data_IF_577779074821
#
_entry.id   IF_577779074821
#
_cell.length_a   1.000
_cell.length_b   1.000
_cell.length_c   1.000
_cell.angle_alpha   90.00
_cell.angle_beta   90.00
_cell.angle_gamma   90.00
#
_symmetry.space_group_name_H-M   'P 1'
#
loop_
_entity.id
_entity.type
_entity.pdbx_description
1 polymer ?
#
# COMPACT_ATOMS: atom_id res chain seq x y z
N UNK A 1 -77.70 3.53 8.14
CA UNK A 1 -76.49 4.63 8.42
C UNK A 1 -75.50 3.43 9.02
N UNK A 2 -74.24 2.67 8.40
CA UNK A 2 -72.74 1.90 8.19
C UNK A 2 -71.94 2.44 8.70
N UNK A 3 -71.10 2.30 10.02
CA UNK A 3 -69.88 2.45 9.88
C UNK A 3 -68.87 1.96 9.11
N UNK A 4 -67.86 2.22 8.43
CA UNK A 4 -67.05 1.72 7.71
C UNK A 4 -66.01 1.70 8.49
N UNK A 5 -65.18 0.69 8.60
CA UNK A 5 -64.24 0.20 9.81
C UNK A 5 -62.90 0.76 8.27
N UNK A 6 -61.93 1.71 8.74
CA UNK A 6 -60.87 1.67 8.33
C UNK A 6 -59.91 0.63 8.97
N UNK A 7 -59.36 -0.66 8.13
CA UNK A 7 -57.50 -1.28 8.81
C UNK A 7 -57.03 -0.75 8.32
N UNK A 8 -56.23 -0.17 9.07
CA UNK A 8 -54.68 0.46 9.29
C UNK A 8 -53.94 -1.23 8.84
N UNK A 9 -53.51 -1.41 7.92
CA UNK A 9 -51.68 -2.05 7.97
C UNK A 9 -51.05 -1.37 8.03
N UNK A 10 -50.59 -1.59 9.21
CA UNK A 10 -48.89 -1.68 9.55
C UNK A 10 -48.19 -2.20 8.82
N UNK A 11 -47.27 -1.52 8.11
CA UNK A 11 -45.93 -1.87 7.78
C UNK A 11 -44.82 -1.69 8.60
N UNK A 12 -44.59 -3.26 8.97
CA UNK A 12 -43.26 -3.72 9.95
C UNK A 12 -42.09 -3.28 8.70
N UNK A 13 -41.01 -2.36 8.85
CA UNK A 13 -40.08 -1.89 8.34
C UNK A 13 -39.21 -3.18 9.36
N UNK A 14 -38.49 -3.91 8.30
CA UNK A 14 -37.75 -5.13 9.13
C UNK A 14 -36.76 -3.71 8.70
N UNK A 15 -35.78 -3.46 9.70
CA UNK A 15 -34.40 -2.98 9.21
C UNK A 15 -33.35 -4.18 9.29
N UNK A 16 -32.73 -4.25 8.06
CA UNK A 16 -31.92 -5.17 7.88
C UNK A 16 -30.93 -4.36 8.21
N UNK A 17 -29.82 -4.61 9.15
CA UNK A 17 -28.79 -4.21 10.20
C UNK A 17 -27.65 -5.12 8.92
N UNK A 18 -27.52 -4.91 7.23
CA UNK A 18 -26.26 -4.64 6.83
C UNK A 18 -25.21 -4.85 7.67
N UNK A 19 -24.28 -5.35 8.09
CA UNK A 19 -23.00 -5.67 9.18
C UNK A 19 -21.96 -5.35 7.70
N UNK A 20 -21.78 -4.15 7.60
CA UNK A 20 -20.52 -3.83 6.80
C UNK A 20 -19.28 -4.22 7.36
N UNK A 21 -18.78 -5.44 6.43
CA UNK A 21 -17.61 -6.06 6.65
C UNK A 21 -16.55 -5.31 6.15
N UNK A 22 -15.33 -4.73 7.20
CA UNK A 22 -14.54 -4.10 6.67
C UNK A 22 -13.82 -4.46 5.04
N UNK A 23 -13.57 -4.27 4.13
CA UNK A 23 -13.65 -4.76 3.09
C UNK A 23 -12.40 -4.46 2.73
N UNK A 24 -11.22 -4.81 3.29
CA UNK A 24 -9.84 -4.84 2.56
C UNK A 24 -9.87 -5.11 0.88
N UNK A 25 -9.59 -3.97 0.07
CA UNK A 25 -9.15 -3.94 -1.14
C UNK A 25 -9.13 -5.30 -1.52
N UNK A 26 -7.55 -5.69 -1.35
CA UNK A 26 -8.05 -7.18 -1.67
C UNK A 26 -7.00 -7.90 -0.21
N UNK A 27 -7.13 -9.09 -0.02
CA UNK A 27 -6.37 -9.63 0.78
C UNK A 27 -5.38 -10.75 0.50
N UNK A 28 -5.60 -10.50 -0.96
CA UNK A 28 -4.18 -11.68 -1.88
C UNK A 28 -3.86 -11.05 -2.71
N UNK A 29 -2.64 -11.07 -3.38
CA UNK A 29 -2.17 -10.59 -4.68
C UNK A 29 -2.66 -10.99 -5.63
N UNK A 30 -3.05 -12.18 -5.72
CA UNK A 30 -4.25 -12.63 -6.50
C UNK A 30 -4.77 -14.19 -6.02
N UNK A 31 -6.21 -14.16 -6.71
CA UNK A 31 -7.52 -15.43 -6.40
C UNK A 31 -7.08 -16.68 -6.47
N UNK A 32 -6.56 -17.14 -7.71
CA UNK A 32 -5.97 -18.68 -8.34
C UNK A 32 -4.97 -18.21 -9.50
N UNK A 33 -4.23 -17.71 -9.14
CA UNK A 33 -3.01 -17.33 -10.16
C UNK A 33 -3.59 -16.57 -11.16
N UNK A 34 -4.33 -15.67 -11.38
CA UNK A 34 -4.78 -15.35 -12.30
C UNK A 34 -4.58 -13.37 -12.71
N UNK A 35 -5.71 -13.34 -13.25
CA UNK A 35 -5.21 -11.47 -13.18
C UNK A 35 -6.42 -10.71 -12.45
N UNK A 36 -6.38 -11.12 -11.18
CA UNK A 36 -7.59 -10.70 -10.19
C UNK A 36 -6.40 -9.91 -9.49
N UNK A 37 -7.35 -9.07 -8.54
CA UNK A 37 -6.73 -8.46 -7.33
C UNK A 37 -5.17 -7.61 -8.19
N UNK A 38 -3.99 -7.65 -7.45
CA UNK A 38 -2.95 -6.86 -7.68
C UNK A 38 -2.19 -7.40 -8.63
N UNK A 39 -2.66 -8.36 -9.17
CA UNK A 39 -1.54 -9.11 -10.29
C UNK A 39 -2.25 -8.26 -11.82
N UNK A 40 -3.87 -7.92 -11.65
CA UNK A 40 -4.25 -7.43 -13.20
C UNK A 40 -3.61 -6.09 -13.34
N UNK A 41 -2.89 -5.79 -12.42
CA UNK A 41 -1.98 -4.22 -12.97
C UNK A 41 -0.30 -4.78 -12.50
N UNK A 42 -0.14 -5.39 -11.12
CA UNK A 42 1.58 -5.81 -11.76
C UNK A 42 1.95 -6.80 -12.02
N UNK A 43 0.99 -7.81 -13.19
CA UNK A 43 1.08 -8.84 -13.33
C UNK A 43 1.65 -10.54 -13.01
N UNK A 44 2.04 -11.47 -13.40
CA UNK A 44 2.43 -12.70 -13.13
C UNK A 44 3.52 -12.31 -12.37
N UNK A 45 3.89 -11.90 -10.77
CA UNK A 45 4.88 -12.23 -9.81
C UNK A 45 5.88 -13.38 -10.79
N UNK A 46 5.38 -14.39 -10.62
CA UNK A 46 6.21 -15.62 -10.94
C UNK A 46 6.47 -15.42 -12.56
N UNK A 47 6.75 -14.52 -12.95
CA UNK A 47 6.95 -14.17 -14.49
C UNK A 47 8.77 -14.09 -14.19
N UNK A 48 9.64 -14.65 -14.78
CA UNK A 48 10.71 -14.70 -15.56
C UNK A 48 11.49 -12.78 -15.08
N UNK A 49 10.65 -12.23 -15.85
CA UNK A 49 11.02 -10.92 -15.88
C UNK A 49 9.60 -9.64 -15.79
N UNK A 50 9.81 -8.66 -15.40
CA UNK A 50 8.82 -7.39 -14.93
C UNK A 50 8.90 -6.76 -16.00
N UNK A 51 7.81 -6.41 -16.46
CA UNK A 51 7.68 -4.63 -17.25
C UNK A 51 6.43 -3.86 -16.41
N UNK A 52 6.88 -3.12 -15.70
CA UNK A 52 6.08 -2.27 -15.06
C UNK A 52 4.92 -1.66 -16.16
N UNK A 53 4.08 -1.47 -15.68
CA UNK A 53 3.19 -1.25 -16.52
C UNK A 53 3.07 0.46 -16.18
N UNK A 54 3.62 1.00 -15.02
CA UNK A 54 3.39 2.70 -14.76
C UNK A 54 4.54 3.30 -15.55
N UNK A 55 5.63 2.68 -15.73
CA UNK A 55 7.19 3.45 -16.49
C UNK A 55 7.58 2.77 -17.67
N UNK A 56 7.00 1.47 -17.94
CA UNK A 56 7.57 0.44 -19.07
C UNK A 56 8.70 0.04 -19.18
N UNK A 57 9.52 0.37 -17.72
CA UNK A 57 10.59 -0.12 -17.30
C UNK A 57 11.00 -1.97 -17.56
N UNK A 58 11.78 -2.37 -17.63
CA UNK A 58 11.92 -3.95 -18.02
C UNK A 58 13.07 -4.47 -17.03
N UNK A 59 12.68 -5.38 -16.11
CA UNK A 59 13.79 -6.21 -15.30
C UNK A 59 13.52 -7.40 -15.58
N UNK A 60 15.59 -8.02 -16.14
CA UNK A 60 15.98 -9.56 -16.53
C UNK A 60 15.65 -10.37 -15.22
N UNK A 61 14.82 -9.31 -14.25
CA UNK A 61 14.25 -10.51 -13.57
C UNK A 61 12.86 -10.70 -12.78
N UNK A 62 12.59 -11.32 -12.37
CA UNK A 62 10.80 -11.33 -12.03
C UNK A 62 10.45 -10.42 -11.03
N UNK A 63 9.27 -10.47 -10.40
CA UNK A 63 9.15 -9.33 -9.26
C UNK A 63 9.14 -10.51 -7.83
N UNK A 64 8.83 -12.11 -7.86
CA UNK A 64 9.21 -13.10 -7.23
C UNK A 64 10.77 -12.82 -6.44
N UNK A 65 11.23 -13.19 -7.44
CA UNK A 65 12.87 -13.60 -7.43
C UNK A 65 13.72 -12.38 -7.19
N UNK A 66 13.28 -11.37 -7.85
CA UNK A 66 14.27 -10.07 -6.83
C UNK A 66 13.78 -10.15 -5.34
N UNK A 67 12.71 -10.48 -4.82
CA UNK A 67 12.25 -10.27 -3.49
C UNK A 67 12.82 -11.47 -2.60
N UNK A 68 12.78 -12.72 -3.55
CA UNK A 68 13.49 -13.82 -2.76
C UNK A 68 14.47 -13.91 -2.83
N UNK A 69 15.51 -13.60 -3.37
CA UNK A 69 16.57 -14.17 -4.00
C UNK A 69 17.72 -12.69 -3.72
N UNK A 70 17.36 -11.37 -4.23
CA UNK A 70 18.17 -10.72 -4.11
C UNK A 70 18.19 -9.82 -2.66
N UNK A 71 16.40 -9.66 -2.44
CA UNK A 71 16.05 -8.95 -1.08
C UNK A 71 16.21 -9.68 0.07
N UNK A 72 15.73 -11.12 0.33
CA UNK A 72 15.31 -11.79 1.22
C UNK A 72 16.24 -13.38 1.13
N UNK A 73 16.96 -13.24 0.98
CA UNK A 73 18.22 -14.40 0.67
C UNK A 73 17.52 -15.74 0.82
N UNK A 74 16.29 -15.69 0.38
CA UNK A 74 15.52 -16.97 -0.02
C UNK A 74 14.64 -17.23 1.43
N UNK A 75 14.69 -16.32 2.34
CA UNK A 75 13.38 -16.14 3.66
C UNK A 75 12.23 -16.31 3.10
N UNK A 76 11.64 -17.07 2.41
CA UNK A 76 9.75 -17.42 2.13
C UNK A 76 8.64 -16.73 3.18
N UNK A 77 9.64 -17.59 4.57
CA UNK A 77 8.46 -16.64 5.68
C UNK A 77 8.23 -15.27 5.80
N UNK A 78 9.02 -14.49 4.89
CA UNK A 78 8.22 -13.33 4.76
C UNK A 78 7.28 -12.74 3.89
N UNK A 79 6.88 -13.30 3.34
CA UNK A 79 6.12 -13.35 2.40
C UNK A 79 4.81 -14.35 2.23
N UNK A 80 5.24 -15.41 2.92
CA UNK A 80 4.16 -16.51 2.64
C UNK A 80 3.99 -17.28 4.09
N UNK A 81 2.72 -17.13 4.37
CA UNK A 81 2.10 -18.40 5.60
C UNK A 81 2.56 -19.75 5.63
N UNK A 82 3.11 -20.23 6.91
CA UNK A 82 3.32 -21.36 7.08
C UNK A 82 2.30 -22.41 6.32
N UNK A 83 3.30 -23.88 5.60
CA UNK A 83 2.19 -24.28 4.95
C UNK A 83 2.36 -24.31 3.30
N UNK A 84 1.21 -24.31 2.61
CA UNK A 84 1.27 -23.95 0.96
C UNK A 84 1.98 -22.15 0.66
N UNK A 85 2.60 -22.50 -0.13
CA UNK A 85 3.19 -20.69 -0.72
C UNK A 85 2.29 -19.83 -1.74
N UNK A 86 1.30 -21.07 -1.89
CA UNK A 86 -0.27 -19.86 -2.56
C UNK A 86 -1.47 -20.01 -1.44
N UNK A 87 -2.39 -18.96 -0.99
CA UNK A 87 -2.48 -17.72 -1.35
C UNK A 87 -1.07 -17.10 -1.26
N UNK A 88 -1.01 -15.69 -1.41
CA UNK A 88 0.02 -14.72 -0.89
C UNK A 88 -0.55 -13.63 -0.58
N UNK A 89 -0.85 -13.48 0.87
CA UNK A 89 -1.54 -12.24 1.74
C UNK A 89 -0.69 -11.07 1.76
N UNK A 90 -1.76 -10.01 1.19
CA UNK A 90 -0.99 -8.96 1.44
C UNK A 90 -0.67 -8.23 2.82
N UNK A 91 -1.18 -8.73 4.12
CA UNK A 91 -0.97 -8.66 5.54
C UNK A 91 -0.65 -9.74 6.23
N UNK A 92 -0.28 -10.85 5.79
CA UNK A 92 -0.21 -12.00 6.71
C UNK A 92 0.69 -12.60 6.39
N UNK A 93 1.62 -13.24 7.21
CA UNK A 93 2.85 -14.42 6.58
C UNK A 93 3.64 -14.97 7.67
N UNK A 94 4.87 -15.63 7.60
CA UNK A 94 4.90 -16.40 8.74
C UNK A 94 6.29 -15.50 9.57
N UNK A 95 6.71 -14.41 9.04
CA UNK A 95 7.73 -13.27 9.52
C UNK A 95 8.79 -13.56 9.52
N UNK A 96 9.31 -14.82 8.99
CA UNK A 96 10.87 -14.77 8.18
C UNK A 96 11.81 -14.54 9.94
N UNK A 97 12.98 -14.40 9.68
CA UNK A 97 14.03 -13.88 10.46
C UNK A 97 14.35 -12.71 10.84
N UNK A 98 13.92 -12.46 11.93
CA UNK A 98 13.37 -10.73 12.57
C UNK A 98 12.70 -10.05 11.64
N UNK A 99 11.29 -10.28 10.85
CA UNK A 99 10.73 -9.20 10.30
C UNK A 99 9.54 -10.06 11.40
N UNK A 100 8.09 -9.09 10.91
CA UNK A 100 7.13 -9.03 11.41
C UNK A 100 5.88 -9.99 10.37
N UNK A 101 5.30 -10.41 11.30
CA UNK A 101 4.02 -11.85 9.74
C UNK A 101 3.44 -10.76 9.18
N UNK A 102 3.77 -9.63 8.50
CA UNK A 102 3.07 -9.06 7.94
C UNK A 102 2.60 -8.94 6.27
N UNK A 103 3.70 -9.42 5.76
CA UNK A 103 3.82 -10.05 4.25
C UNK A 103 4.52 -8.49 3.47
N UNK A 104 3.79 -8.00 2.02
CA UNK A 104 3.81 -7.15 1.59
C UNK A 104 4.10 -5.54 2.37
N UNK A 105 2.93 -5.67 3.18
CA UNK A 105 2.40 -4.86 4.02
C UNK A 105 3.64 -4.27 4.63
N UNK A 106 4.60 -4.95 5.21
CA UNK A 106 6.28 -4.33 5.68
C UNK A 106 6.54 -3.92 4.83
N UNK A 107 7.06 -3.87 3.56
CA UNK A 107 7.72 -3.05 2.79
C UNK A 107 6.66 -1.68 2.13
N UNK A 108 5.93 -2.47 1.88
CA UNK A 108 4.55 -1.19 1.38
C UNK A 108 3.61 -0.63 2.36
N UNK A 109 4.17 -0.65 3.51
CA UNK A 109 3.13 0.05 4.50
C UNK A 109 4.13 -0.04 6.09
N UNK A 110 3.20 0.98 6.29
CA UNK A 110 3.85 1.74 7.49
C UNK A 110 3.17 1.67 9.46
N UNK A 111 3.66 1.58 10.32
CA UNK A 111 3.05 0.85 11.06
C UNK A 111 2.16 2.05 12.04
N UNK A 112 2.37 3.37 11.43
CA UNK A 112 1.17 4.59 11.65
C UNK A 112 0.26 4.99 10.94
N UNK A 113 -0.24 4.12 9.99
CA UNK A 113 -1.65 3.73 9.26
C UNK A 113 -1.96 2.54 9.99
N UNK A 114 -1.97 1.85 10.95
CA UNK A 114 -2.37 0.80 11.41
C UNK A 114 -3.43 1.37 12.60
N UNK A 115 -3.40 2.32 12.95
CA UNK A 115 -4.34 2.66 14.19
C UNK A 115 -5.92 3.32 13.54
N UNK A 116 -6.16 3.28 12.23
CA UNK A 116 -7.41 3.94 11.66
C UNK A 116 -8.22 2.76 11.47
N UNK A 117 -9.80 3.31 12.11
CA UNK A 117 -10.71 2.70 12.41
C UNK A 117 -11.32 1.73 10.95
N UNK A 118 -10.86 1.90 10.07
CA UNK A 118 -10.58 0.64 8.53
C UNK A 118 -9.31 0.74 8.17
N UNK A 119 -8.47 0.88 8.34
CA UNK A 119 -7.28 0.98 7.87
C UNK A 119 -5.69 0.07 8.58
N UNK A 120 -5.61 -1.40 7.57
CA UNK A 120 -3.83 -1.33 8.61
C UNK A 120 -2.87 -0.56 7.53
N UNK A 121 -1.98 -1.32 7.76
CA UNK A 121 -0.17 -0.52 7.27
C UNK A 121 -0.26 0.15 5.91
N UNK A 122 -0.80 0.00 4.65
CA UNK A 122 -1.22 0.68 3.42
C UNK A 122 -1.65 1.77 3.32
N UNK A 123 -1.76 2.63 3.76
CA UNK A 123 -2.66 4.23 3.81
C UNK A 123 -1.84 4.90 2.26
N UNK A 124 -0.60 5.10 2.37
CA UNK A 124 0.08 5.57 1.59
C UNK A 124 0.24 5.11 0.47
N UNK A 125 0.58 3.71 0.45
CA UNK A 125 0.19 2.68 -0.51
C UNK A 125 -1.42 3.00 -1.60
N UNK A 126 -2.38 2.93 -0.69
CA UNK A 126 -3.50 3.04 -1.22
C UNK A 126 -3.81 4.81 -1.98
N UNK A 127 -3.35 5.69 -1.37
CA UNK A 127 -3.24 7.23 -1.93
C UNK A 127 -2.53 6.79 -3.43
N UNK A 128 -1.29 6.29 -3.40
CA UNK A 128 -0.64 6.22 -4.30
C UNK A 128 -1.55 5.64 -6.08
N UNK A 129 -2.10 4.15 -4.86
CA UNK A 129 -3.02 3.92 -6.37
C UNK A 129 -3.84 5.13 -6.88
N UNK A 130 -5.00 6.06 -5.52
CA UNK A 130 -5.77 7.03 -6.21
C UNK A 130 -4.98 7.85 -6.85
N UNK A 131 -4.03 8.30 -6.82
CA UNK A 131 -3.50 9.24 -7.59
C UNK A 131 -2.72 8.84 -9.08
N UNK A 132 -2.98 7.33 -9.32
CA UNK A 132 -2.97 6.60 -10.40
C UNK A 132 -4.12 6.52 -11.27
N UNK A 133 -5.08 7.12 -10.50
CA UNK A 133 -6.40 7.05 -10.80
C UNK A 133 -7.27 5.63 -10.54
N UNK A 134 -6.64 4.61 -9.62
CA UNK A 134 -7.21 3.48 -8.85
C UNK A 134 -8.06 3.28 -8.17
N UNK A 135 -8.99 3.64 -8.09
CA UNK A 135 -10.56 3.83 -6.89
C UNK A 135 -10.77 2.33 -6.33
N UNK A 136 -10.48 1.28 -6.47
CA UNK A 136 -11.08 0.31 -5.99
C UNK A 136 -10.99 0.04 -4.80
N UNK A 137 -10.24 0.91 -3.92
CA UNK A 137 -9.95 1.12 -2.60
C UNK A 137 -10.92 1.74 -2.01
N UNK A 138 -11.08 2.72 -2.23
CA UNK A 138 -11.93 4.47 -1.80
C UNK A 138 -13.70 3.53 -1.77
N UNK A 139 -13.95 2.40 -2.03
CA UNK A 139 -14.96 1.75 -1.90
C UNK A 139 -15.25 1.34 0.17
N UNK A 140 -13.86 1.11 0.34
CA UNK A 140 -13.67 0.12 1.78
C UNK A 140 -12.40 1.14 2.86
N UNK A 141 -12.10 2.31 2.16
CA UNK A 141 -10.82 2.61 2.65
C UNK A 141 -10.81 4.29 2.33
N UNK A 142 -11.42 4.96 3.19
CA UNK A 142 -11.43 6.27 3.58
C UNK A 142 -10.08 6.83 3.13
N UNK A 143 -9.19 6.23 3.90
CA UNK A 143 -7.96 6.55 3.67
C UNK A 143 -7.53 6.81 2.53
N UNK A 144 -7.79 6.14 1.44
CA UNK A 144 -7.44 6.20 0.29
C UNK A 144 -7.65 7.36 -0.60
N UNK A 145 -8.60 8.40 0.07
CA UNK A 145 -8.72 9.66 -0.62
C UNK A 145 -7.80 10.24 0.09
N UNK A 146 -6.83 11.11 -0.70
CA UNK A 146 -5.88 12.18 -0.14
C UNK A 146 -6.57 13.61 1.09
N UNK A 147 -7.80 13.32 0.41
CA UNK A 147 -8.64 14.70 1.25
C UNK A 147 -8.80 13.95 2.49
N UNK A 148 -8.63 12.43 2.74
CA UNK A 148 -9.39 12.26 4.56
C UNK A 148 -8.39 11.60 5.13
N UNK A 149 -7.47 11.40 4.73
CA UNK A 149 -6.15 11.14 5.21
C UNK A 149 -4.86 11.27 4.40
N UNK A 150 -3.59 12.10 5.94
CA UNK A 150 -2.56 12.20 5.24
C UNK A 150 -1.69 11.54 6.23
N UNK A 151 -0.70 10.21 5.01
CA UNK A 151 0.09 9.54 5.48
C UNK A 151 0.90 9.99 6.27
N UNK A 152 1.93 9.64 7.08
CA UNK A 152 3.74 9.95 7.87
C UNK A 152 3.98 9.89 6.02
N UNK A 153 5.48 11.33 6.03
CA UNK A 153 6.20 11.39 5.36
C UNK A 153 6.82 10.00 4.78
N UNK A 154 7.92 10.19 3.69
CA UNK A 154 8.14 9.05 3.43
C UNK A 154 9.82 8.99 3.86
N UNK A 155 9.77 9.74 4.54
CA UNK A 155 11.17 9.28 6.16
C UNK A 155 11.11 8.59 7.06
N UNK A 156 9.48 8.02 7.43
CA UNK A 156 9.00 6.83 8.21
C UNK A 156 9.59 5.63 7.62
N UNK A 157 10.33 5.03 8.05
CA UNK A 157 11.03 3.81 7.30
C UNK A 157 9.57 2.78 7.67
N UNK A 158 9.25 1.97 6.70
CA UNK A 158 7.90 0.95 6.90
C UNK A 158 9.28 -0.31 7.69
N UNK A 159 7.72 -1.47 8.15
CA UNK A 159 8.57 -2.32 9.32
C UNK A 159 9.89 -3.06 8.90
N UNK A 160 9.71 -3.08 7.18
CA UNK A 160 10.91 -4.18 7.21
C UNK A 160 11.95 -3.28 6.55
N UNK A 161 12.08 -1.71 6.77
CA UNK A 161 13.33 -1.13 6.45
C UNK A 161 13.84 -0.83 8.21
N UNK A 162 14.88 -1.61 7.81
CA UNK A 162 16.01 -1.55 8.91
C UNK A 162 17.31 -1.88 8.64
N UNK A 163 18.38 -1.72 9.49
CA UNK A 163 19.92 -2.38 9.35
C UNK A 163 19.81 -3.50 8.77
N UNK A 164 20.38 -4.15 7.41
CA UNK A 164 20.43 -5.01 7.30
C UNK A 164 20.90 -6.40 8.15
N UNK A 165 20.66 -7.04 8.48
CA UNK A 165 21.14 -8.21 8.74
C UNK A 165 21.97 -9.19 8.67
N UNK A 166 22.46 -10.33 8.86
CA UNK A 166 23.42 -11.13 8.36
C UNK A 166 22.26 -12.60 7.65
N UNK A 167 21.23 -12.51 7.76
CA UNK A 167 20.10 -13.30 6.90
C UNK A 167 19.69 -12.34 5.49
N UNK A 168 19.43 -10.96 6.12
CA UNK A 168 18.96 -9.89 4.69
C UNK A 168 20.23 -9.01 4.29
N UNK A 169 21.13 -9.23 4.53
CA UNK A 169 22.17 -8.18 3.66
C UNK A 169 22.24 -7.45 2.49
N UNK A 170 21.12 -7.63 1.61
CA UNK A 170 20.56 -6.85 0.81
C UNK A 170 19.25 -6.26 0.44
N UNK A 171 18.71 -5.82 2.14
CA UNK A 171 17.78 -5.64 2.28
C UNK A 171 17.00 -3.96 2.39
N UNK A 172 16.18 -3.36 1.77
CA UNK A 172 16.63 -1.85 1.78
C UNK A 172 16.25 -1.18 3.12
N UNK A 173 16.99 -0.11 3.11
CA UNK A 173 17.38 0.39 4.54
C UNK A 173 17.17 2.21 4.72
N UNK A 174 16.89 2.40 3.19
CA UNK A 174 16.09 4.30 3.37
C UNK A 174 15.42 3.81 2.54
N UNK A 175 13.71 4.43 2.95
CA UNK A 175 12.84 4.70 2.72
C UNK A 175 13.00 5.74 1.38
N UNK A 176 13.41 6.90 1.73
CA UNK A 176 13.73 7.97 0.51
C UNK A 176 14.72 7.94 -0.81
N UNK A 177 15.20 6.44 -0.34
CA UNK A 177 16.44 5.79 -1.93
C UNK A 177 16.65 6.99 -2.55
N UNK A 178 17.72 7.97 -2.47
CA UNK A 178 18.12 9.06 -2.75
C UNK A 178 18.80 8.21 -4.36
N UNK A 179 18.12 8.85 -5.94
CA UNK A 179 18.50 7.86 -6.27
C UNK A 179 20.35 7.97 -6.89
N UNK A 180 20.74 6.37 -6.83
CA UNK A 180 21.88 5.83 -7.30
C UNK A 180 22.57 5.25 -6.27
N UNK A 181 21.49 4.50 -4.76
CA UNK A 181 22.41 4.36 -3.75
C UNK A 181 22.22 2.81 -3.79
N UNK A 182 21.61 2.14 -4.74
CA UNK A 182 21.59 0.50 -5.47
C UNK A 182 20.59 0.07 -4.64
N UNK A 183 19.57 0.84 -3.45
CA UNK A 183 18.11 0.25 -3.07
C UNK A 183 16.79 0.09 -4.03
N UNK A 184 17.26 0.48 -5.24
CA UNK A 184 16.35 0.28 -6.80
C UNK A 184 15.81 -1.19 -6.62
N UNK A 185 15.55 -1.63 -5.60
CA UNK A 185 15.25 -3.51 -5.85
C UNK A 185 13.70 -3.54 -6.47
N UNK A 186 13.41 -3.45 -7.97
CA UNK A 186 12.41 -3.29 -8.72
C UNK A 186 11.41 -2.38 -8.76
N UNK A 187 11.88 -1.14 -8.29
CA UNK A 187 11.56 -0.24 -8.46
C UNK A 187 11.98 0.99 -9.61
N UNK A 188 11.30 1.34 -9.82
CA UNK A 188 11.65 3.13 -10.83
C UNK A 188 12.91 3.42 -10.04
N UNK A 189 13.96 3.75 -10.99
CA UNK A 189 15.03 4.52 -10.40
C UNK A 189 15.05 5.84 -9.41
N UNK A 190 13.76 5.96 -8.98
CA UNK A 190 13.00 6.98 -8.10
C UNK A 190 12.84 6.31 -6.62
N UNK A 191 12.70 5.06 -6.75
CA UNK A 191 12.29 4.45 -5.28
C UNK A 191 10.58 3.86 -5.07
N UNK A 192 10.07 4.13 -4.00
CA UNK A 192 9.10 3.91 -3.49
C UNK A 192 8.17 5.03 -3.02
N UNK A 193 6.88 5.65 -3.38
CA UNK A 193 6.02 6.56 -3.25
C UNK A 193 5.24 5.85 -1.87
N UNK A 194 6.00 5.78 -0.80
CA UNK A 194 5.36 5.21 0.52
C UNK A 194 4.77 5.86 0.88
N UNK A 195 4.19 7.40 0.63
CA UNK A 195 3.40 8.28 1.77
C UNK A 195 2.32 8.25 0.53
N UNK A 196 2.22 7.60 -0.83
CA UNK A 196 1.38 8.10 -1.55
C UNK A 196 1.05 9.50 -1.94
N UNK A 197 1.69 10.80 -1.53
CA UNK A 197 1.77 12.12 -2.33
C UNK A 197 2.01 12.25 -3.17
N UNK A 198 2.52 11.26 -4.19
CA UNK A 198 2.99 11.13 -5.77
C UNK A 198 4.28 11.47 -6.65
N UNK A 199 4.97 11.84 -5.36
CA UNK A 199 6.76 12.38 -5.40
C UNK A 199 7.36 11.08 -4.76
N UNK A 200 8.95 11.12 -5.05
CA UNK A 200 9.36 9.95 -5.15
C UNK A 200 10.92 10.43 -4.43
N UNK A 201 11.55 9.82 -3.88
CA UNK A 201 12.97 9.99 -3.75
C UNK A 201 13.58 11.09 -3.03
N UNK A 202 14.42 11.29 -3.12
CA UNK A 202 15.19 12.72 -2.66
C UNK A 202 14.41 13.99 -2.72
N UNK A 203 13.59 13.97 -3.83
CA UNK A 203 12.55 14.80 -3.59
C UNK A 203 11.65 14.84 -2.55
N UNK A 204 11.33 13.77 -1.80
CA UNK A 204 10.33 13.58 -0.85
C UNK A 204 11.07 13.35 0.35
N UNK A 205 11.96 13.29 0.50
CA UNK A 205 12.49 13.24 1.50
C UNK A 205 12.96 14.54 2.58
N UNK A 206 12.80 15.49 2.27
CA UNK A 206 12.51 17.10 2.70
C UNK A 206 11.49 16.97 3.58
N UNK A 207 11.77 17.32 4.83
CA UNK A 207 10.16 17.55 5.32
C UNK A 207 9.07 18.60 4.83
N UNK A 208 8.32 17.98 4.35
CA UNK A 208 7.25 18.29 3.51
C UNK A 208 6.05 18.99 5.37
N UNK A 209 6.27 19.65 5.58
CA UNK A 209 5.41 19.95 6.91
C UNK A 209 4.11 19.18 6.11
N UNK A 210 2.79 19.01 6.97
CA UNK A 210 1.73 18.27 6.84
C UNK A 210 0.84 19.89 6.10
N UNK A 211 1.40 20.95 6.05
CA UNK A 211 1.11 22.08 5.28
C UNK A 211 1.06 21.91 3.55
N UNK A 212 1.97 21.48 3.04
CA UNK A 212 2.50 21.08 1.62
C UNK A 212 3.47 22.52 0.83
N UNK A 213 4.28 22.73 2.36
CA UNK A 213 5.07 23.34 1.74
C UNK A 213 6.58 22.94 1.82
N UNK A 214 7.45 22.94 0.86
CA UNK A 214 9.11 22.43 0.81
C UNK A 214 9.41 23.92 2.13
N UNK A 215 9.63 23.74 3.25
CA UNK A 215 10.21 25.15 4.39
C UNK A 215 11.46 25.54 3.19
N UNK A 216 11.33 26.96 2.71
CA UNK A 216 12.49 27.25 2.30
C UNK A 216 11.65 28.58 1.11
N UNK A 217 10.90 28.30 0.23
CA UNK A 217 10.27 29.50 -0.80
C UNK A 217 9.50 29.88 -0.36
N UNK A 218 9.76 31.30 0.06
CA UNK A 218 8.91 32.28 0.46
C UNK A 218 7.96 33.08 -0.80
N UNK A 219 9.02 32.80 -1.99
CA UNK A 219 8.46 33.38 -3.08
C UNK A 219 6.74 33.07 -3.51
N UNK A 220 6.44 32.24 -3.11
CA UNK A 220 5.02 32.30 -3.36
C UNK A 220 3.91 33.10 -2.44
N UNK A 221 4.55 33.69 -1.18
CA UNK A 221 3.71 34.21 -0.26
C UNK A 221 3.10 35.57 -0.45
N UNK A 222 3.55 36.14 -1.64
CA UNK A 222 3.04 37.38 -2.50
C UNK A 222 1.54 37.25 -2.31
N UNK A 223 0.70 37.30 -1.48
CA UNK A 223 -0.80 37.99 -1.64
C UNK A 223 -0.57 39.15 -1.69
N UNK A 224 -0.84 39.78 -3.14
CA UNK A 224 -0.98 40.78 -3.43
C UNK A 224 -2.49 41.67 -2.93
N UNK A 225 -2.96 41.81 -1.95
CA UNK A 225 -3.97 42.49 -0.99
C UNK A 225 -4.25 43.53 -2.50
N UNK A 226 -5.65 43.64 -2.91
CA UNK A 226 -5.84 44.96 -3.29
C UNK A 226 -5.93 46.17 -3.02
#
# INVERSE_FOLDING_TARGET
MAPTRFRALGFAVVGVVAGATAAVAYDRYSENHDATNCRACHGDFLAPTYTSLHDGQTWSTGLHDVHRTVMLSGDCAACHTPGPRFPVYTRVSGGGTGLLPISCAGCHGRAEDENQPLSGYGAGLRQHHYRSYVFVCTTCHDDADPANFSPVAEEIAPPYYFTPDPAHPAKPTDPCNPGGTGENIDGGPQGLDNDGDGFYDADDCTRIFADGFESGDTSRWSITTP
#
